data_IF_477317933017
#
_entry.id   IF_477317933017
#
_cell.length_a   1.000
_cell.length_b   1.000
_cell.length_c   1.000
_cell.angle_alpha   90.00
_cell.angle_beta   90.00
_cell.angle_gamma   90.00
#
_symmetry.space_group_name_H-M   'P 1'
#
loop_
_entity.id
_entity.type
_entity.pdbx_description
1 polymer ?
#
# COMPACT_ATOMS: atom_id res chain seq x y z
N UNK A 1 -11.61 -22.45 -30.28
CA UNK A 1 -11.47 -22.60 -28.70
C UNK A 1 -12.16 -21.51 -27.52
N UNK A 2 -12.79 -22.12 -26.93
CA UNK A 2 -13.14 -21.60 -25.09
C UNK A 2 -12.23 -20.27 -25.06
N UNK A 3 -12.95 -19.28 -25.00
CA UNK A 3 -12.01 -18.00 -24.59
C UNK A 3 -12.64 -17.88 -22.91
N UNK A 4 -12.02 -18.04 -21.71
CA UNK A 4 -12.55 -17.94 -20.65
C UNK A 4 -11.69 -17.08 -19.97
N UNK A 5 -12.57 -16.40 -18.77
CA UNK A 5 -11.65 -15.45 -17.56
C UNK A 5 -12.25 -16.18 -16.63
N UNK A 6 -11.27 -16.51 -15.61
CA UNK A 6 -12.00 -16.64 -14.02
C UNK A 6 -11.60 -15.74 -13.12
N UNK A 7 -12.35 -15.59 -12.65
CA UNK A 7 -12.41 -14.46 -11.42
C UNK A 7 -11.84 -15.46 -9.99
N UNK A 8 -11.00 -15.76 -9.29
CA UNK A 8 -11.18 -16.30 -8.07
C UNK A 8 -10.89 -15.78 -6.64
N UNK A 9 -11.96 -15.60 -5.99
CA UNK A 9 -11.67 -14.55 -4.79
C UNK A 9 -11.33 -15.25 -3.51
N UNK A 10 -11.64 -16.72 -4.06
CA UNK A 10 -10.86 -17.62 -2.65
C UNK A 10 -8.98 -18.15 -2.86
N UNK A 11 -8.45 -17.50 -3.75
CA UNK A 11 -7.34 -17.15 -3.70
C UNK A 11 -6.35 -16.60 -2.20
N UNK A 12 -5.25 -17.40 -2.43
CA UNK A 12 -4.13 -17.01 -0.86
C UNK A 12 -4.91 -16.46 0.69
N UNK A 13 -5.57 -16.10 0.71
CA UNK A 13 -5.53 -15.65 2.15
C UNK A 13 -7.35 -15.94 2.52
N UNK A 14 -7.75 -15.83 3.84
CA UNK A 14 -8.64 -17.02 4.56
C UNK A 14 -9.61 -15.38 3.99
N UNK A 15 -10.54 -15.95 3.46
CA UNK A 15 -11.67 -14.87 2.84
C UNK A 15 -12.54 -14.67 4.36
N UNK A 16 -13.24 -13.70 4.65
CA UNK A 16 -14.02 -13.23 5.42
C UNK A 16 -15.29 -13.49 4.85
N UNK A 17 -15.56 -12.40 3.78
CA UNK A 17 -16.73 -12.34 2.77
C UNK A 17 -16.37 -12.02 1.56
N UNK A 18 -16.76 -12.54 0.42
CA UNK A 18 -16.08 -11.97 -0.75
C UNK A 18 -17.73 -12.02 -1.79
N UNK A 19 -18.00 -11.42 -2.68
CA UNK A 19 -19.04 -10.62 -3.67
C UNK A 19 -18.70 -10.83 -5.10
N UNK A 20 -19.47 -11.12 -6.09
CA UNK A 20 -19.35 -10.80 -7.30
C UNK A 20 -20.71 -10.64 -7.91
N UNK A 21 -20.79 -8.89 -8.28
CA UNK A 21 -22.12 -8.67 -9.31
C UNK A 21 -21.94 -8.03 -10.20
N UNK A 22 -22.57 -8.94 -10.92
CA UNK A 22 -23.23 -8.70 -12.61
C UNK A 22 -23.93 -6.71 -12.74
N UNK A 23 -22.97 -6.11 -13.13
CA UNK A 23 -23.92 -4.79 -13.71
C UNK A 23 -24.54 -4.91 -14.95
N UNK A 24 -23.39 -5.53 -16.22
CA UNK A 24 -23.66 -5.84 -17.62
C UNK A 24 -22.87 -6.92 -18.22
N UNK A 25 -23.61 -6.96 -19.55
CA UNK A 25 -22.38 -8.45 -20.71
C UNK A 25 -20.76 -7.73 -19.95
N UNK A 26 -20.55 -6.82 -20.19
CA UNK A 26 -19.13 -5.93 -20.27
C UNK A 26 -18.82 -5.32 -18.67
N UNK A 27 -19.31 -5.59 -17.81
CA UNK A 27 -19.24 -4.93 -16.71
C UNK A 27 -19.34 -5.81 -15.00
N UNK A 28 -18.39 -5.76 -14.11
CA UNK A 28 -18.64 -6.42 -12.84
C UNK A 28 -18.30 -5.79 -11.86
N UNK A 29 -18.40 -5.70 -10.91
CA UNK A 29 -18.45 -5.11 -9.20
C UNK A 29 -18.11 -6.50 -8.39
N UNK A 30 -18.07 -5.60 -7.15
CA UNK A 30 -17.94 -6.50 -5.84
C UNK A 30 -16.99 -6.50 -4.86
N UNK A 31 -16.20 -7.29 -4.10
CA UNK A 31 -15.52 -7.49 -2.79
C UNK A 31 -15.17 -8.60 -2.66
N UNK A 32 -13.66 -8.33 -1.81
CA UNK A 32 -13.24 -9.51 -0.99
C UNK A 32 -12.56 -8.62 0.16
N UNK A 33 -12.96 -9.68 1.65
CA UNK A 33 -12.65 -8.92 2.58
C UNK A 33 -11.81 -10.43 3.06
N UNK A 34 -10.52 -10.11 3.92
CA UNK A 34 -9.87 -11.22 4.11
C UNK A 34 -9.10 -10.87 5.35
N UNK A 35 -8.82 -11.99 6.06
CA UNK A 35 -7.68 -12.19 7.20
C UNK A 35 -6.70 -12.76 6.46
N UNK A 36 -5.51 -12.05 7.09
CA UNK A 36 -3.94 -12.57 7.47
C UNK A 36 -3.06 -12.21 8.21
N UNK A 37 -2.23 -11.26 7.73
CA UNK A 37 -1.03 -10.49 8.75
C UNK A 37 -1.89 -9.13 8.70
N UNK A 38 -2.76 -8.77 8.38
CA UNK A 38 -3.93 -7.49 8.65
C UNK A 38 -4.96 -8.91 8.67
N UNK A 39 -5.86 -7.95 9.87
CA UNK A 39 -6.74 -8.51 9.99
C UNK A 39 -8.39 -8.89 9.60
N UNK A 40 -8.39 -7.15 9.05
CA UNK A 40 -9.43 -7.00 8.64
C UNK A 40 -9.15 -6.38 6.80
N UNK A 41 -8.53 -7.20 6.03
CA UNK A 41 -8.42 -6.62 4.59
C UNK A 41 -9.88 -6.20 3.54
N UNK A 42 -9.93 -4.91 3.44
CA UNK A 42 -11.41 -4.97 2.40
C UNK A 42 -10.50 -4.14 1.30
N UNK A 43 -11.19 -4.78 0.25
CA UNK A 43 -11.16 -4.17 -1.25
C UNK A 43 -12.35 -5.11 -2.03
N UNK A 44 -12.54 -3.56 -2.65
CA UNK A 44 -13.31 -3.51 -3.44
C UNK A 44 -13.46 -3.55 -4.66
N UNK A 45 -13.64 -3.86 -5.83
CA UNK A 45 -13.69 -3.80 -7.40
C UNK A 45 -14.53 -3.25 -8.08
N UNK A 46 -14.00 -2.89 -9.17
CA UNK A 46 -14.84 -2.58 -10.78
C UNK A 46 -13.70 -3.23 -11.27
N UNK A 47 -14.12 -4.28 -12.37
CA UNK A 47 -13.61 -4.88 -13.89
C UNK A 47 -14.62 -4.18 -15.04
N UNK A 48 -13.93 -4.04 -16.31
CA UNK A 48 -14.55 -3.72 -17.19
C UNK A 48 -14.24 -4.84 -18.43
N UNK A 49 -14.85 -5.49 -19.29
CA UNK A 49 -14.46 -5.81 -20.56
C UNK A 49 -14.26 -5.59 -21.58
N UNK A 50 -13.69 -5.71 -22.88
CA UNK A 50 -13.57 -4.92 -24.25
C UNK A 50 -15.04 -5.08 -25.28
N UNK A 51 -15.26 -6.61 -24.54
CA UNK A 51 -16.79 -7.19 -25.23
C UNK A 51 -17.25 -8.03 -24.20
N UNK A 52 -18.79 -8.41 -24.39
CA UNK A 52 -19.74 -8.88 -23.72
C UNK A 52 -19.63 -10.20 -23.51
N UNK A 53 -19.22 -10.41 -22.28
CA UNK A 53 -19.22 -12.30 -22.15
C UNK A 53 -20.92 -13.13 -22.99
N UNK A 54 -21.15 -13.97 -23.22
CA UNK A 54 -21.77 -15.45 -23.21
C UNK A 54 -22.26 -16.23 -22.22
N UNK A 55 -21.64 -16.07 -21.28
CA UNK A 55 -21.92 -16.71 -20.19
C UNK A 55 -21.11 -16.75 -19.19
N UNK A 56 -21.67 -16.87 -17.60
CA UNK A 56 -20.98 -16.86 -17.07
C UNK A 56 -21.47 -18.01 -15.81
N UNK A 57 -20.38 -19.00 -15.15
CA UNK A 57 -20.95 -19.89 -14.22
C UNK A 57 -20.37 -19.73 -12.70
N UNK A 58 -20.69 -19.68 -11.46
CA UNK A 58 -20.55 -19.22 -10.06
C UNK A 58 -20.17 -20.93 -9.34
N UNK A 59 -19.04 -20.89 -8.72
CA UNK A 59 -18.87 -21.92 -8.36
C UNK A 59 -19.68 -22.28 -7.18
N UNK A 60 -20.42 -21.88 -6.76
CA UNK A 60 -21.31 -22.35 -5.16
C UNK A 60 -22.73 -21.71 -5.62
N UNK A 61 -23.82 -22.22 -5.92
CA UNK A 61 -25.50 -22.17 -5.54
C UNK A 61 -25.06 -22.29 -3.91
N UNK A 62 -25.31 -20.76 -3.30
CA UNK A 62 -26.09 -20.86 -2.07
C UNK A 62 -27.78 -20.42 -2.33
N UNK A 63 -29.29 -20.67 -2.28
CA UNK A 63 -30.16 -20.14 -2.70
C UNK A 63 -30.42 -18.75 -1.97
N UNK A 64 -30.57 -18.02 -2.85
CA UNK A 64 -31.32 -16.30 -2.57
C UNK A 64 -30.25 -15.81 -1.50
N UNK A 65 -29.40 -14.97 -2.27
CA UNK A 65 -28.98 -13.63 -2.33
C UNK A 65 -27.93 -12.87 -2.91
N UNK A 66 -27.59 -11.67 -4.01
CA UNK A 66 -26.00 -10.93 -4.34
C UNK A 66 -25.14 -12.50 -4.00
N UNK A 67 -24.27 -12.99 -4.85
CA UNK A 67 -23.55 -14.23 -5.08
C UNK A 67 -22.55 -13.50 -3.86
N UNK A 68 -22.61 -13.95 -2.74
CA UNK A 68 -21.53 -13.69 -1.71
C UNK A 68 -21.63 -14.89 -0.88
N UNK A 69 -20.59 -14.93 -0.47
CA UNK A 69 -19.83 -16.02 0.52
C UNK A 69 -18.49 -15.81 0.66
N UNK A 70 -17.93 -17.51 1.52
CA UNK A 70 -16.52 -17.63 1.29
C UNK A 70 -15.90 -17.74 -0.01
N UNK A 71 -15.26 -17.41 -0.77
CA UNK A 71 -14.72 -17.85 -1.82
C UNK A 71 -15.79 -18.06 -3.04
N UNK A 72 -16.29 -16.96 -3.35
CA UNK A 72 -17.03 -16.58 -4.92
C UNK A 72 -15.76 -16.98 -5.65
N UNK A 73 -16.22 -17.50 -6.86
CA UNK A 73 -15.90 -18.22 -8.24
C UNK A 73 -16.68 -17.16 -9.29
N UNK A 74 -16.13 -17.28 -10.41
CA UNK A 74 -16.93 -16.65 -11.40
C UNK A 74 -15.98 -17.00 -12.99
N UNK A 75 -16.71 -17.98 -13.88
CA UNK A 75 -16.21 -18.53 -14.96
C UNK A 75 -16.61 -17.50 -16.01
N UNK A 76 -16.18 -16.60 -16.73
CA UNK A 76 -16.77 -15.91 -17.96
C UNK A 76 -16.33 -16.56 -19.01
N UNK A 77 -17.31 -16.67 -20.13
CA UNK A 77 -16.76 -17.48 -21.33
C UNK A 77 -17.14 -16.36 -22.15
N UNK A 78 -16.44 -16.29 -23.52
CA UNK A 78 -16.37 -15.02 -24.53
C UNK A 78 -16.62 -15.74 -26.31
N UNK A 79 -17.25 -15.44 -26.96
CA UNK A 79 -17.49 -15.89 -27.93
C UNK A 79 -16.36 -15.46 -28.32
N UNK A 80 -14.98 -16.59 -29.28
CA UNK A 80 -13.77 -16.44 -29.86
C UNK A 80 -14.20 -16.36 -31.41
N UNK A 81 -15.06 -16.26 -31.80
CA UNK A 81 -15.80 -15.40 -33.56
C UNK A 81 -15.76 -14.29 -33.17
N UNK A 82 -16.21 -13.47 -32.13
CA UNK A 82 -15.77 -12.01 -31.71
C UNK A 82 -14.21 -11.01 -31.87
N UNK A 83 -13.28 -12.16 -31.35
CA UNK A 83 -11.90 -11.92 -31.75
C UNK A 83 -11.33 -12.56 -30.74
N UNK A 84 -9.80 -12.26 -30.99
CA UNK A 84 -8.95 -13.43 -30.35
C UNK A 84 -8.15 -12.38 -29.11
N UNK A 85 -8.28 -11.39 -29.24
CA UNK A 85 -8.17 -10.29 -27.78
C UNK A 85 -9.46 -10.03 -26.97
N UNK A 86 -9.33 -9.85 -25.86
CA UNK A 86 -9.64 -9.26 -24.63
C UNK A 86 -9.18 -8.54 -23.67
N UNK A 87 -9.27 -7.21 -23.87
CA UNK A 87 -8.70 -6.52 -23.30
C UNK A 87 -9.68 -6.19 -21.48
N UNK A 88 -9.08 -6.10 -20.40
CA UNK A 88 -9.92 -6.39 -19.21
C UNK A 88 -9.38 -5.16 -18.39
N UNK A 89 -10.27 -4.07 -17.88
CA UNK A 89 -9.95 -2.71 -17.06
C UNK A 89 -10.11 -3.12 -15.92
N UNK A 90 -8.87 -2.88 -14.82
CA UNK A 90 -9.07 -3.82 -13.26
C UNK A 90 -9.39 -2.32 -12.29
N UNK A 91 -9.97 -1.90 -11.74
CA UNK A 91 -9.54 -1.24 -10.88
C UNK A 91 -9.82 -1.51 -8.99
N UNK A 92 -9.41 -0.92 -8.30
CA UNK A 92 -9.88 -1.21 -6.89
C UNK A 92 -9.97 -0.22 -5.82
N UNK A 93 -10.63 -0.60 -4.45
CA UNK A 93 -10.55 0.85 -3.44
C UNK A 93 -10.53 -0.20 -2.20
N UNK A 94 -9.88 1.11 -1.25
CA UNK A 94 -10.09 0.44 0.24
C UNK A 94 -11.34 0.83 0.71
N UNK A 95 -12.33 1.67 0.17
CA UNK A 95 -13.85 2.05 0.57
C UNK A 95 -14.61 1.48 0.23
N UNK A 96 -15.07 1.48 -1.01
CA UNK A 96 -16.40 0.90 -1.79
C UNK A 96 -15.97 0.45 -2.86
N UNK A 97 -17.19 -0.21 -3.70
CA UNK A 97 -17.58 -0.39 -5.34
C UNK A 97 -17.80 1.15 -5.91
N UNK A 98 -17.75 1.86 -5.49
CA UNK A 98 -18.28 3.23 -6.32
C UNK A 98 -16.57 4.22 -6.10
N UNK A 99 -16.19 4.02 -5.21
CA UNK A 99 -14.56 4.03 -5.47
C UNK A 99 -14.08 3.88 -6.09
N UNK A 100 -13.77 1.95 -6.23
CA UNK A 100 -13.27 1.28 -7.27
C UNK A 100 -13.62 1.73 -8.68
N UNK A 101 -14.87 1.92 -9.06
CA UNK A 101 -15.24 2.85 -10.40
C UNK A 101 -15.04 4.00 -10.57
N UNK A 102 -15.14 5.00 -9.79
CA UNK A 102 -14.38 6.38 -10.04
C UNK A 102 -12.86 6.10 -10.21
N UNK A 103 -12.17 5.54 -9.27
CA UNK A 103 -11.22 5.03 -9.94
C UNK A 103 -10.44 4.60 -11.10
N UNK A 104 -11.46 3.32 -11.86
CA UNK A 104 -11.16 3.34 -13.10
C UNK A 104 -11.72 4.18 -14.10
N UNK A 105 -12.59 4.52 -13.91
CA UNK A 105 -13.08 5.85 -14.44
C UNK A 105 -12.21 6.96 -15.15
N UNK A 106 -11.61 7.35 -13.70
CA UNK A 106 -10.49 8.79 -14.29
C UNK A 106 -9.22 8.42 -13.87
N UNK A 107 -9.03 7.11 -14.64
CA UNK A 107 -6.85 7.00 -14.61
C UNK A 107 -7.46 6.26 -15.59
N UNK A 108 -8.10 5.24 -16.07
CA UNK A 108 -8.12 4.62 -17.05
C UNK A 108 -8.96 4.70 -18.54
N UNK A 109 -9.97 5.28 -17.93
CA UNK A 109 -11.15 5.72 -19.11
C UNK A 109 -11.05 4.95 -20.27
N UNK A 110 -11.36 5.89 -21.38
CA UNK A 110 -10.89 5.30 -22.79
C UNK A 110 -9.76 5.00 -23.45
N UNK A 111 -8.59 4.97 -22.28
CA UNK A 111 -7.45 4.72 -22.74
C UNK A 111 -7.01 2.74 -22.87
N UNK A 112 -6.20 2.90 -24.64
CA UNK A 112 -6.08 1.75 -24.72
C UNK A 112 -4.95 0.81 -24.16
N UNK A 113 -4.98 -0.38 -23.91
CA UNK A 113 -3.43 -0.97 -23.14
C UNK A 113 -2.08 -0.44 -23.58
N UNK A 114 -1.84 0.14 -24.97
CA UNK A 114 -0.59 0.69 -25.20
C UNK A 114 -1.03 2.11 -24.72
N UNK A 115 -1.57 2.74 -24.79
CA UNK A 115 -1.83 4.31 -23.97
C UNK A 115 -1.38 4.25 -22.30
N UNK A 116 -1.76 3.37 -21.51
CA UNK A 116 -1.58 2.80 -20.17
C UNK A 116 -0.32 2.65 -20.02
N UNK A 117 0.10 1.72 -20.95
CA UNK A 117 1.66 0.98 -20.99
C UNK A 117 2.72 2.11 -21.50
N UNK A 118 2.39 3.41 -22.35
CA UNK A 118 2.80 4.25 -22.49
C UNK A 118 3.40 5.62 -21.56
N UNK A 119 2.08 5.44 -20.89
CA UNK A 119 2.08 6.12 -19.69
C UNK A 119 3.00 5.82 -18.43
N UNK A 120 3.09 4.78 -18.21
CA UNK A 120 3.82 4.09 -17.15
C UNK A 120 5.17 3.49 -17.30
N UNK A 121 5.73 3.80 -18.45
CA UNK A 121 6.56 3.61 -18.90
C UNK A 121 7.33 4.59 -18.85
N UNK A 122 6.89 6.07 -19.31
CA UNK A 122 7.27 7.62 -18.84
C UNK A 122 7.24 7.89 -17.52
N UNK A 123 6.45 7.47 -16.83
CA UNK A 123 6.12 8.02 -15.10
C UNK A 123 7.21 7.31 -14.71
N UNK A 124 7.87 6.08 -15.26
CA UNK A 124 8.84 4.66 -14.07
C UNK A 124 10.62 5.50 -15.14
N UNK A 125 10.43 6.19 -16.29
CA UNK A 125 11.37 6.87 -16.62
C UNK A 125 11.74 8.05 -15.47
N UNK A 126 10.76 8.79 -15.76
CA UNK A 126 10.97 10.01 -15.10
C UNK A 126 11.31 9.52 -13.45
N UNK A 127 10.98 8.86 -12.89
CA UNK A 127 11.44 8.45 -11.34
C UNK A 127 12.70 8.14 -11.22
N UNK A 128 13.11 7.25 -12.30
CA UNK A 128 14.45 6.16 -12.07
C UNK A 128 15.43 8.06 -13.19
N UNK A 129 15.49 8.37 -13.55
CA UNK A 129 16.09 9.70 -13.82
C UNK A 129 16.08 10.77 -12.46
N UNK A 130 15.66 10.46 -11.15
CA UNK A 130 16.05 11.02 -10.45
C UNK A 130 17.61 10.98 -9.66
N UNK A 131 18.11 9.85 -10.41
CA UNK A 131 19.98 9.39 -10.19
C UNK A 131 20.10 9.04 -11.42
N UNK A 132 20.82 9.76 -12.40
CA UNK A 132 21.16 9.61 -13.22
C UNK A 132 23.21 8.87 -12.62
N UNK A 133 23.14 7.96 -12.90
CA UNK A 133 24.43 7.19 -12.81
C UNK A 133 25.20 7.44 -14.58
N UNK A 134 25.86 8.67 -13.94
CA UNK A 134 26.42 8.86 -15.65
C UNK A 134 27.86 9.07 -15.52
N UNK A 135 29.14 8.91 -15.82
CA UNK A 135 30.26 8.26 -15.93
C UNK A 135 30.80 9.88 -16.57
N UNK A 136 30.06 10.78 -16.20
CA UNK A 136 31.04 12.28 -16.55
C UNK A 136 32.40 12.21 -15.53
N UNK A 137 32.55 11.88 -13.97
CA UNK A 137 33.81 11.56 -13.82
C UNK A 137 34.85 10.84 -14.48
N UNK A 138 35.92 11.38 -14.78
CA UNK A 138 37.32 10.06 -14.88
C UNK A 138 36.87 8.54 -14.54
N UNK A 139 36.13 7.82 -14.04
CA UNK A 139 35.91 6.90 -13.86
C UNK A 139 34.74 6.32 -14.82
N UNK A 140 34.66 6.82 -16.06
CA UNK A 140 33.56 7.13 -17.57
C UNK A 140 33.43 5.83 -17.96
N UNK A 141 34.88 4.78 -18.27
CA UNK A 141 35.09 3.50 -19.24
C UNK A 141 34.91 2.12 -17.87
N UNK A 142 34.07 2.09 -16.62
CA UNK A 142 34.09 1.06 -15.85
C UNK A 142 32.64 0.71 -15.56
N UNK A 143 31.82 1.48 -15.61
CA UNK A 143 29.82 0.93 -15.46
C UNK A 143 29.67 0.36 -16.62
N UNK A 144 29.67 -1.06 -15.80
CA UNK A 144 28.80 -2.45 -16.96
C UNK A 144 27.64 -2.26 -16.98
N UNK A 145 27.36 -2.86 -18.38
CA UNK A 145 25.46 -3.03 -18.27
C UNK A 145 24.80 -3.78 -17.44
N UNK A 146 25.88 -4.41 -16.82
CA UNK A 146 25.03 -5.49 -15.09
C UNK A 146 24.83 -4.58 -14.17
N UNK A 147 26.09 -3.40 -13.75
CA UNK A 147 26.29 -2.79 -12.97
C UNK A 147 24.73 -1.63 -12.96
N UNK A 148 24.32 -1.54 -14.52
CA UNK A 148 23.40 -0.08 -14.53
C UNK A 148 21.63 -1.23 -13.95
N UNK A 149 21.67 -2.23 -14.84
CA UNK A 149 21.11 -3.33 -14.32
C UNK A 149 20.38 -3.58 -12.62
N UNK A 150 21.86 -3.74 -12.05
CA UNK A 150 21.81 -3.85 -10.38
C UNK A 150 21.04 -2.22 -9.81
N UNK A 151 21.13 -1.40 -10.00
CA UNK A 151 21.33 -0.03 -9.38
C UNK A 151 20.08 -0.02 -10.32
N UNK A 152 19.23 0.31 -11.20
CA UNK A 152 18.29 1.00 -11.78
C UNK A 152 16.87 -0.35 -10.95
N UNK A 153 17.24 -1.66 -11.00
CA UNK A 153 16.38 -2.66 -10.58
C UNK A 153 16.37 -2.36 -8.92
N UNK A 154 17.38 -1.73 -8.35
CA UNK A 154 17.60 -1.50 -7.35
C UNK A 154 16.87 -0.34 -6.43
N UNK A 155 16.83 0.82 -7.38
CA UNK A 155 16.44 2.02 -7.06
C UNK A 155 14.56 1.64 -7.99
N UNK A 156 14.52 0.98 -8.67
CA UNK A 156 13.16 0.68 -8.71
C UNK A 156 12.55 -0.04 -7.65
N UNK A 157 13.15 -1.28 -6.85
CA UNK A 157 12.23 -1.68 -5.68
C UNK A 157 11.83 -0.80 -4.32
N UNK A 158 12.80 0.66 -4.60
CA UNK A 158 13.00 1.42 -3.34
C UNK A 158 11.39 2.14 -3.52
N UNK A 159 11.11 2.43 -4.57
CA UNK A 159 9.65 3.26 -5.44
C UNK A 159 8.34 2.37 -5.74
N UNK A 160 8.33 1.11 -5.34
CA UNK A 160 7.22 -0.26 -5.37
C UNK A 160 6.38 0.41 -4.01
N UNK A 161 6.91 1.04 -3.26
CA UNK A 161 6.29 1.16 -1.47
C UNK A 161 7.01 2.66 -1.08
N UNK A 162 6.47 2.95 0.07
CA UNK A 162 4.81 2.74 0.39
C UNK A 162 3.71 2.90 -0.74
N UNK A 163 2.65 2.50 -0.55
CA UNK A 163 1.74 2.59 -1.68
C UNK A 163 0.61 3.32 -1.42
N UNK A 164 -0.09 4.25 -2.13
CA UNK A 164 -1.34 5.22 -2.38
C UNK A 164 -2.46 4.28 -1.66
N UNK A 165 -3.20 4.52 -0.53
CA UNK A 165 -3.81 3.59 -0.19
C UNK A 165 -5.20 4.66 -0.11
N UNK A 166 -5.86 5.27 -1.17
CA UNK A 166 -6.49 6.51 -1.08
C UNK A 166 -7.63 6.56 -2.49
N UNK A 167 -8.25 6.90 -2.42
CA UNK A 167 -8.86 6.90 -3.84
C UNK A 167 -8.70 8.06 -4.53
N UNK A 168 -9.32 8.25 -5.66
CA UNK A 168 -9.26 10.34 -6.51
C UNK A 168 -10.00 10.46 -5.97
N UNK A 169 -10.72 10.56 -4.76
CA UNK A 169 -11.89 11.88 -4.58
C UNK A 169 -11.57 11.76 -3.41
N UNK A 170 -10.58 11.30 -2.54
CA UNK A 170 -9.77 11.53 -1.65
C UNK A 170 -10.08 10.54 -0.21
N UNK A 171 -11.03 9.83 -0.80
CA UNK A 171 -11.17 9.18 0.73
C UNK A 171 -10.68 7.78 1.05
N UNK A 172 -10.26 7.18 2.00
CA UNK A 172 -9.48 5.81 2.42
C UNK A 172 -9.91 5.49 3.69
N UNK A 173 -9.50 4.32 3.95
CA UNK A 173 -9.95 3.77 5.04
C UNK A 173 -8.92 4.00 6.20
N UNK A 174 -9.30 4.37 7.34
CA UNK A 174 -8.74 4.54 8.49
C UNK A 174 -8.25 3.52 9.50
N UNK A 175 -6.75 3.76 10.47
CA UNK A 175 -6.89 2.67 11.23
C UNK A 175 -8.31 2.40 12.11
N UNK A 176 -9.10 3.45 12.59
CA UNK A 176 -10.28 2.51 13.04
C UNK A 176 -11.20 1.89 12.15
N UNK A 177 -10.81 1.66 10.87
CA UNK A 177 -11.87 1.23 10.09
C UNK A 177 -13.05 1.93 9.23
N UNK A 178 -12.90 3.39 9.78
CA UNK A 178 -14.10 4.31 9.02
C UNK A 178 -13.37 4.86 7.81
N UNK A 179 -13.99 5.02 7.16
CA UNK A 179 -13.98 5.99 6.15
C UNK A 179 -13.43 7.64 6.27
N UNK A 180 -12.37 7.85 5.79
CA UNK A 180 -11.62 9.03 6.28
C UNK A 180 -11.81 10.54 4.88
N UNK A 181 -11.78 10.94 4.98
CA UNK A 181 -11.32 11.89 3.23
C UNK A 181 -10.74 13.30 3.50
N UNK A 182 -9.85 13.38 2.50
CA UNK A 182 -9.07 14.56 2.55
C UNK A 182 -8.07 14.73 0.97
N UNK A 183 -7.85 16.36 1.08
CA UNK A 183 -7.39 16.73 -0.34
C UNK A 183 -6.08 16.94 -0.05
N UNK A 184 -5.71 17.05 1.31
CA UNK A 184 -4.58 18.22 2.16
C UNK A 184 -3.35 17.27 1.40
N UNK A 185 -2.87 15.75 1.26
CA UNK A 185 -2.16 14.86 1.39
C UNK A 185 -2.75 13.77 0.68
N UNK A 186 -1.67 12.80 -0.01
CA UNK A 186 -2.07 11.30 -0.25
C UNK A 186 -1.63 10.85 1.03
N UNK A 187 -2.49 9.61 0.88
CA UNK A 187 -2.98 8.39 1.98
C UNK A 187 -1.89 7.28 1.71
N UNK A 188 -1.02 7.09 2.38
CA UNK A 188 0.00 5.74 2.02
C UNK A 188 -0.20 4.55 3.43
N UNK A 189 0.02 3.67 2.92
CA UNK A 189 -0.13 1.95 3.82
C UNK A 189 1.38 1.57 3.03
N UNK A 190 1.57 0.61 3.67
CA UNK A 190 2.66 -0.33 4.08
C UNK A 190 4.17 0.28 4.47
N UNK A 191 3.85 0.66 5.69
CA UNK A 191 5.39 1.65 6.20
C UNK A 191 6.08 0.19 6.99
N UNK A 192 7.21 -0.52 6.45
CA UNK A 192 7.99 -1.75 6.80
C UNK A 192 9.03 -0.71 8.05
N UNK A 193 8.51 0.15 8.98
CA UNK A 193 9.31 1.27 9.61
C UNK A 193 10.23 0.70 10.39
N UNK A 194 10.32 -1.03 10.90
CA UNK A 194 11.59 -1.33 11.25
C UNK A 194 13.16 -1.49 10.40
N UNK A 195 12.43 -1.77 8.85
CA UNK A 195 13.70 -1.86 8.04
C UNK A 195 14.07 -0.98 7.18
N UNK A 196 13.34 0.60 6.95
CA UNK A 196 12.93 1.81 5.50
C UNK A 196 13.66 2.52 6.76
N UNK A 197 13.46 2.89 7.75
CA UNK A 197 14.03 3.76 8.59
C UNK A 197 15.31 4.19 8.16
N UNK A 198 15.95 3.23 8.20
CA UNK A 198 17.89 2.43 8.03
C UNK A 198 18.03 3.04 6.50
N UNK A 199 17.75 3.35 5.46
CA UNK A 199 17.89 3.79 4.31
C UNK A 199 16.92 4.15 3.23
N UNK A 200 16.10 3.48 2.88
CA UNK A 200 14.53 3.82 2.51
C UNK A 200 14.19 5.70 2.42
N UNK A 201 13.55 5.63 4.07
CA UNK A 201 13.37 7.10 4.42
C UNK A 201 14.37 8.18 4.00
N UNK A 202 15.84 7.61 4.59
CA UNK A 202 16.78 7.95 4.34
C UNK A 202 17.13 9.17 2.65
N UNK A 203 16.71 8.41 2.04
CA UNK A 203 16.68 7.67 0.51
C UNK A 203 15.76 9.11 -0.09
N UNK A 204 14.64 8.23 0.64
CA UNK A 204 13.15 9.59 -0.08
C UNK A 204 13.56 11.30 0.72
N UNK A 205 14.45 11.28 1.97
CA UNK A 205 14.59 12.17 2.42
C UNK A 205 15.29 13.63 0.86
N UNK A 206 15.87 13.02 -0.03
CA UNK A 206 17.24 12.75 -1.04
C UNK A 206 16.15 13.45 -2.48
N UNK A 207 15.46 12.33 -2.85
CA UNK A 207 14.80 11.84 -3.97
C UNK A 207 13.39 12.03 -4.01
N UNK A 208 12.36 11.94 -3.12
CA UNK A 208 10.83 11.93 -3.08
C UNK A 208 10.32 13.28 -1.58
N UNK A 209 11.28 14.25 -1.69
CA UNK A 209 10.96 14.89 -0.67
C UNK A 209 9.52 15.76 -0.38
N UNK A 210 8.72 15.61 -1.45
CA UNK A 210 6.91 15.93 -1.66
C UNK A 210 6.20 14.63 -1.23
N UNK A 211 7.05 13.76 -1.67
CA UNK A 211 6.26 12.16 -0.84
C UNK A 211 6.39 12.04 0.44
N UNK A 212 7.55 12.41 0.84
CA UNK A 212 7.46 12.32 2.34
C UNK A 212 7.29 12.99 2.98
N UNK A 213 6.72 14.38 3.19
CA UNK A 213 5.62 15.29 3.64
C UNK A 213 4.39 14.12 3.60
N UNK A 214 4.05 13.88 2.49
CA UNK A 214 2.60 12.88 2.24
C UNK A 214 2.84 11.49 3.10
N UNK A 215 4.07 10.71 3.44
CA UNK A 215 4.50 9.92 4.48
C UNK A 215 4.44 10.49 5.66
N UNK A 216 4.64 11.73 6.18
CA UNK A 216 4.81 12.02 7.39
C UNK A 216 3.56 12.55 7.87
N UNK A 217 2.70 13.19 6.88
CA UNK A 217 1.34 13.00 7.39
C UNK A 217 0.23 12.04 7.02
N UNK A 218 0.59 10.97 5.93
CA UNK A 218 0.29 9.37 6.70
C UNK A 218 0.01 9.12 7.69
N UNK A 219 0.96 8.83 8.65
CA UNK A 219 1.86 8.45 9.63
C UNK A 219 0.96 9.37 10.79
N UNK A 220 0.94 10.66 10.58
CA UNK A 220 -0.27 11.67 11.68
C UNK A 220 -1.45 11.23 11.52
N UNK A 221 -1.60 10.80 10.16
CA UNK A 221 -3.31 10.35 10.55
C UNK A 221 -4.04 8.95 10.67
N UNK A 222 -2.74 8.29 10.86
CA UNK A 222 -2.57 6.70 11.33
C UNK A 222 -2.88 6.95 12.99
N UNK A 223 -1.83 7.48 13.40
CA UNK A 223 -2.21 8.23 14.91
C UNK A 223 -3.23 8.91 15.53
N UNK A 224 -4.09 9.85 14.25
CA UNK A 224 -5.10 10.71 15.06
C UNK A 224 -6.38 9.23 15.30
N UNK A 225 -6.99 8.47 14.21
CA UNK A 225 -7.38 7.55 13.92
C UNK A 225 -7.19 6.47 14.74
N UNK A 226 -6.27 5.42 15.31
CA UNK A 226 -5.57 4.74 15.83
C UNK A 226 -5.48 4.70 17.01
N UNK A 227 -4.51 6.06 17.37
CA UNK A 227 -4.02 6.08 18.87
C UNK A 227 -2.74 6.17 18.97
N UNK A 228 -2.21 5.89 17.80
CA UNK A 228 -0.48 5.57 18.14
C UNK A 228 -0.09 5.67 16.73
N UNK A 229 1.17 6.00 16.48
CA UNK A 229 2.26 5.63 15.18
C UNK A 229 2.07 4.28 15.03
N UNK A 230 2.33 4.25 13.96
CA UNK A 230 1.93 2.99 13.82
C UNK A 230 3.65 1.84 13.58
N UNK A 231 4.12 0.69 14.19
CA UNK A 231 5.14 -0.12 13.99
C UNK A 231 5.23 -0.08 12.82
N UNK A 232 4.45 -1.12 12.48
CA UNK A 232 4.03 -1.70 11.08
C UNK A 232 2.32 -1.46 10.52
N UNK A 233 1.98 -0.87 9.93
CA UNK A 233 0.65 -0.64 9.51
C UNK A 233 0.55 -1.20 7.83
N UNK A 234 -0.48 -2.32 8.22
CA UNK A 234 -0.64 -2.85 6.90
C UNK A 234 -2.04 -2.80 6.21
N UNK A 235 -2.40 -2.22 5.05
CA UNK A 235 -4.46 -1.90 4.72
C UNK A 235 -4.95 -1.54 6.15
N UNK A 236 -4.95 -0.72 6.57
CA UNK A 236 -5.58 0.19 7.80
C UNK A 236 -5.23 -0.94 9.03
N UNK A 237 -4.69 -1.87 9.05
CA UNK A 237 -4.92 -2.73 10.50
C UNK A 237 -2.99 -2.36 10.90
N UNK A 238 -3.02 -2.40 12.15
CA UNK A 238 -2.15 -2.58 13.21
C UNK A 238 -1.60 -3.73 13.05
N UNK A 239 0.35 -4.03 13.05
CA UNK A 239 0.48 -5.58 12.73
C UNK A 239 1.07 -6.08 13.79
N UNK A 240 1.86 -4.58 14.80
CA UNK A 240 2.38 -4.84 15.61
C UNK A 240 3.77 -5.66 15.22
N UNK A 241 4.39 -5.64 14.27
CA UNK A 241 5.54 -6.30 13.85
C UNK A 241 6.08 -4.66 13.43
N UNK A 242 7.66 -4.78 13.66
CA UNK A 242 8.57 -5.51 14.56
C UNK A 242 8.61 -5.13 15.40
N UNK A 243 10.24 -4.73 16.32
CA UNK A 243 10.41 -3.94 17.71
C UNK A 243 10.53 -2.25 16.96
N UNK A 244 10.49 -1.88 17.74
CA UNK A 244 11.03 -0.19 17.64
C UNK A 244 9.92 0.73 17.51
N UNK A 245 9.91 2.14 18.02
CA UNK A 245 8.86 3.24 17.61
C UNK A 245 8.95 3.76 16.28
N UNK A 246 10.16 3.29 15.05
CA UNK A 246 10.76 3.51 14.11
C UNK A 246 9.79 4.65 12.93
N UNK A 247 8.59 5.36 13.49
CA UNK A 247 8.06 6.34 12.83
C UNK A 247 8.59 7.84 13.39
N UNK A 248 9.36 7.60 14.92
CA UNK A 248 9.98 8.49 15.00
C UNK A 248 11.20 9.04 14.18
N UNK A 249 12.08 8.07 14.11
CA UNK A 249 13.45 8.60 13.13
C UNK A 249 13.14 8.90 12.19
N UNK A 250 11.68 8.42 11.04
CA UNK A 250 11.32 9.21 10.12
C UNK A 250 11.41 10.52 9.97
N UNK A 251 10.33 10.51 11.12
CA UNK A 251 9.57 12.34 11.08
C UNK A 251 11.06 13.27 11.58
N UNK A 252 11.94 12.29 12.24
CA UNK A 252 13.05 13.79 12.54
C UNK A 252 13.59 13.63 12.00
N UNK A 253 13.97 12.92 11.18
CA UNK A 253 14.91 12.70 9.76
C UNK A 253 14.22 14.15 8.96
N UNK A 254 13.24 13.92 8.43
CA UNK A 254 12.60 15.10 7.73
C UNK A 254 12.76 16.29 7.76
N UNK A 255 12.26 16.36 9.71
CA UNK A 255 12.10 17.92 9.68
C UNK A 255 13.84 18.34 10.12
N UNK A 256 14.75 17.50 10.54
CA UNK A 256 15.69 17.91 10.55
C UNK A 256 16.67 18.93 9.08
N UNK A 257 16.05 17.66 8.21
CA UNK A 257 17.09 18.06 6.78
C UNK A 257 15.96 19.27 5.95
N UNK A 258 14.96 19.74 6.98
CA UNK A 258 14.22 20.94 6.33
C UNK A 258 13.17 20.75 5.53
N UNK A 259 12.71 19.15 5.33
CA UNK A 259 11.24 18.90 5.04
C UNK A 259 10.25 19.18 5.76
N UNK A 260 9.11 19.90 5.26
CA UNK A 260 8.19 20.72 6.05
C UNK A 260 6.66 20.04 5.62
N UNK A 261 5.71 20.79 5.57
CA UNK A 261 4.03 20.91 5.01
C UNK A 261 3.17 19.83 6.05
N UNK A 262 4.12 19.62 7.45
CA UNK A 262 3.02 18.76 8.24
C UNK A 262 3.49 19.50 9.05
N UNK A 263 2.23 19.53 10.29
CA UNK A 263 2.17 20.17 11.82
C UNK A 263 3.22 19.40 12.70
N UNK A 264 4.16 19.95 12.68
CA UNK A 264 5.39 20.14 14.03
C UNK A 264 5.20 19.25 15.30
N UNK A 265 4.44 20.32 15.80
CA UNK A 265 3.71 20.05 17.15
C UNK A 265 3.11 18.78 17.33
N UNK A 266 2.70 18.62 16.74
CA UNK A 266 1.62 17.43 16.57
C UNK A 266 2.29 16.09 16.21
N UNK A 267 3.60 16.34 15.31
CA UNK A 267 3.93 15.36 15.33
C UNK A 267 5.20 14.96 16.62
N UNK A 268 5.92 15.95 17.11
CA UNK A 268 6.27 15.98 18.66
C UNK A 268 5.36 15.55 19.74
N UNK A 269 4.44 15.93 19.60
CA UNK A 269 2.88 15.10 20.43
C UNK A 269 3.11 13.39 20.34
N UNK A 270 3.09 13.47 18.63
CA UNK A 270 3.28 11.71 18.68
C UNK A 270 4.21 10.96 18.82
N UNK A 271 5.22 11.33 18.11
CA UNK A 271 6.29 10.87 18.53
C UNK A 271 6.66 10.51 20.14
N UNK A 272 6.58 11.81 20.71
CA UNK A 272 6.38 11.56 22.47
C UNK A 272 5.83 10.71 22.94
N UNK A 273 4.41 10.80 22.57
CA UNK A 273 2.90 9.50 22.82
C UNK A 273 3.48 7.89 23.09
N UNK A 274 4.29 7.53 21.86
CA UNK A 274 4.57 6.56 21.59
C UNK A 274 6.01 5.92 22.36
N UNK A 275 6.94 7.16 22.68
CA UNK A 275 7.87 6.24 23.85
C UNK A 275 7.50 6.72 24.78
N UNK A 276 6.10 7.10 24.89
CA UNK A 276 5.92 6.91 26.80
C UNK A 276 5.05 6.11 27.08
N UNK A 277 4.51 5.30 25.92
CA UNK A 277 3.98 4.01 26.50
C UNK A 277 4.29 3.04 27.05
N UNK A 278 3.43 2.02 27.96
CA UNK A 278 4.30 1.11 28.85
C UNK A 278 4.08 -0.48 28.70
N UNK A 279 3.76 -0.22 27.37
CA UNK A 279 3.72 -1.34 26.59
C UNK A 279 4.95 -2.31 25.81
N UNK A 280 5.28 -3.46 25.50
CA UNK A 280 6.50 -3.73 24.52
C UNK A 280 7.82 -3.63 25.26
N UNK A 281 7.70 -3.99 27.03
CA UNK A 281 9.11 -3.20 27.72
C UNK A 281 8.89 -2.02 27.92
N UNK A 282 8.50 -1.06 27.39
CA UNK A 282 8.71 0.21 27.68
C UNK A 282 8.74 1.35 29.07
N UNK A 283 7.67 -0.03 29.97
CA UNK A 283 7.80 0.37 31.13
C UNK A 283 8.92 0.47 32.10
N UNK A 284 9.60 -1.03 31.59
CA UNK A 284 10.45 -1.32 32.28
C UNK A 284 12.18 -0.67 31.91
N UNK A 285 11.80 -0.07 30.25
CA UNK A 285 12.90 0.31 29.80
C UNK A 285 13.34 2.33 30.37
N UNK A 286 12.17 2.92 30.43
CA UNK A 286 12.01 3.82 31.58
C UNK A 286 12.36 3.77 32.98
N UNK A 287 12.20 2.43 33.35
CA UNK A 287 12.35 2.46 35.21
C UNK A 287 13.51 2.50 35.38
N UNK A 288 14.45 1.50 34.49
CA UNK A 288 15.92 0.90 34.37
C UNK A 288 17.00 1.06 33.84
N UNK A 289 16.49 1.82 32.30
CA UNK A 289 17.45 2.03 31.18
C UNK A 289 17.74 0.73 30.48
N UNK A 290 17.17 -0.14 30.64
CA UNK A 290 17.10 -1.24 30.01
C UNK A 290 15.90 -2.11 30.02
N UNK A 291 15.77 -2.91 29.42
CA UNK A 291 14.75 -4.09 29.19
C UNK A 291 15.54 -5.02 30.16
N UNK A 292 14.99 -5.47 31.27
CA UNK A 292 15.36 -6.77 31.77
C UNK A 292 14.18 -8.31 30.83
N UNK A 293 14.74 -9.37 30.27
CA UNK A 293 15.06 -10.31 29.51
C UNK A 293 13.46 -11.11 30.34
N UNK A 294 12.99 -10.99 32.14
CA UNK A 294 12.77 -11.63 32.34
C UNK A 294 11.14 -10.98 32.53
N UNK A 295 10.79 -9.60 31.70
CA UNK A 295 9.62 -8.25 31.69
C UNK A 295 9.54 -8.86 30.18
N UNK A 296 10.57 -8.80 29.17
CA UNK A 296 9.93 -8.46 28.11
C UNK A 296 10.52 -9.57 27.00
N UNK A 297 10.12 -9.84 25.91
CA UNK A 297 11.37 -10.86 24.90
C UNK A 297 11.81 -9.92 24.11
N UNK A 298 13.01 -10.37 23.11
CA UNK A 298 13.94 -9.69 22.71
C UNK A 298 14.20 -8.51 23.32
N UNK A 299 14.36 -8.53 24.52
CA UNK A 299 15.06 -7.18 25.54
C UNK A 299 16.07 -6.56 24.91
N UNK A 300 17.24 -7.23 24.63
CA UNK A 300 18.31 -6.39 24.19
C UNK A 300 18.30 -5.83 23.38
N UNK A 301 17.62 -6.74 22.06
CA UNK A 301 17.22 -5.42 20.31
C UNK A 301 16.22 -4.31 20.73
N UNK A 302 15.31 -5.02 21.64
CA UNK A 302 14.34 -3.40 21.89
C UNK A 302 14.94 -2.13 22.73
N UNK A 303 15.92 -2.77 24.13
CA UNK A 303 16.86 -1.63 24.58
C UNK A 303 17.52 -0.76 23.45
N UNK A 304 18.41 -1.12 22.51
CA UNK A 304 19.20 -0.78 21.70
C UNK A 304 18.57 0.24 20.56
N UNK A 305 17.47 -0.04 20.25
CA UNK A 305 16.62 0.50 19.29
C UNK A 305 15.48 1.93 19.84
N UNK A 306 15.47 1.62 21.45
CA UNK A 306 14.55 2.57 22.00
C UNK A 306 15.31 3.65 22.05
N UNK A 307 16.49 3.01 22.59
CA UNK A 307 17.64 4.09 22.96
C UNK A 307 18.27 4.89 21.18
N UNK A 308 17.85 4.69 20.39
CA UNK A 308 18.15 5.43 18.74
C UNK A 308 16.77 5.83 19.04
N UNK A 309 16.16 5.37 19.03
CA UNK A 309 14.44 6.12 18.81
C UNK A 309 14.47 7.19 19.40
N UNK A 310 14.66 7.55 20.73
CA UNK A 310 15.01 8.38 21.97
C UNK A 310 16.07 9.62 21.52
#
# INVERSE_FOLDING_TARGET
SKQIVILDLEHRDKVLSSEIKTLSKTEISGHRHSEAWAKDQRLFFNIEFSRPYKSVTYSTSTENSPFGGKGAKAAFEFDASEGNELEIKVAISAVDEAGAKKNLETEIGDKSFQQIKNEAETAWENQLHKIEIDASTSLSNQISKEQKSIFYTSLYHTMIAPNRYQDVDGRYRGMDLQVHKTTDFENYTVFSLWDTYRAAHPLYTIIEKERTTHFVNSLLAKYEEGGILPIWPLAANYTWCMVGYHAVPVISDAYLKGIRGFDAEKAFDAMKHSAMQDKLGLKSYKEFGFIPVEEESESVSKTLEYAYDD
#
